data_IF_048251534687
#
_entry.id   IF_048251534687
#
_cell.length_a   1.000
_cell.length_b   1.000
_cell.length_c   1.000
_cell.angle_alpha   90.00
_cell.angle_beta   90.00
_cell.angle_gamma   90.00
#
_symmetry.space_group_name_H-M   'P 1'
#
loop_
_entity.id
_entity.type
_entity.pdbx_description
1 polymer ?
#
# COMPACT_ATOMS: atom_id res chain seq x y z
N UNK A 1 10.11 -45.84 28.02
CA UNK A 1 9.15 -45.59 26.73
C UNK A 1 9.50 -45.54 25.63
N UNK A 2 9.59 -46.07 24.51
CA UNK A 2 9.89 -45.82 23.18
C UNK A 2 8.71 -45.75 22.29
N UNK A 3 8.80 -44.50 21.48
CA UNK A 3 7.77 -44.08 20.29
C UNK A 3 8.24 -42.87 19.77
N UNK A 4 9.58 -42.52 18.93
CA UNK A 4 9.41 -42.50 17.38
C UNK A 4 9.03 -40.91 16.96
N UNK A 5 10.06 -40.13 16.48
CA UNK A 5 10.35 -39.20 15.60
C UNK A 5 9.25 -39.50 14.39
N UNK A 6 8.29 -38.35 14.19
CA UNK A 6 8.05 -38.41 12.89
C UNK A 6 8.78 -36.65 12.50
N UNK A 7 9.36 -37.10 11.17
CA UNK A 7 9.96 -36.37 10.14
C UNK A 7 8.98 -35.54 9.37
N UNK A 8 8.67 -34.89 8.77
CA UNK A 8 8.40 -34.03 7.54
C UNK A 8 7.05 -33.63 7.22
N UNK A 9 6.27 -32.44 7.22
CA UNK A 9 6.94 -32.10 5.45
C UNK A 9 7.02 -30.36 5.80
N UNK A 10 7.51 -29.70 4.92
CA UNK A 10 7.46 -28.36 4.53
C UNK A 10 7.10 -28.33 3.25
N UNK A 11 5.92 -27.76 3.26
CA UNK A 11 5.51 -27.54 2.01
C UNK A 11 5.63 -26.25 1.80
N UNK A 12 6.89 -26.06 1.27
CA UNK A 12 7.11 -24.58 -0.03
C UNK A 12 7.09 -24.77 -1.42
N UNK A 13 5.83 -23.83 -0.86
CA UNK A 13 5.01 -23.00 -2.42
C UNK A 13 6.02 -22.17 -3.07
N UNK A 14 6.85 -22.54 -3.93
CA UNK A 14 7.89 -21.75 -4.79
C UNK A 14 7.03 -21.21 -6.12
N UNK A 15 6.50 -19.89 -5.69
CA UNK A 15 6.00 -19.22 -7.27
C UNK A 15 6.79 -18.44 -7.84
N UNK A 16 7.25 -19.32 -9.15
CA UNK A 16 8.03 -19.02 -9.60
C UNK A 16 7.27 -18.22 -10.91
N UNK A 17 6.92 -17.47 -11.26
CA UNK A 17 6.78 -16.51 -12.44
C UNK A 17 7.27 -14.89 -12.44
N UNK A 18 8.02 -14.50 -13.03
CA UNK A 18 8.73 -14.13 -14.00
C UNK A 18 9.04 -13.31 -14.82
N UNK A 19 10.77 -13.94 -15.19
CA UNK A 19 11.30 -12.67 -15.77
C UNK A 19 10.62 -12.04 -17.01
N UNK A 20 9.96 -10.37 -16.79
CA UNK A 20 9.81 -9.79 -17.86
C UNK A 20 11.27 -9.02 -17.96
N UNK A 21 11.93 -8.98 -19.13
CA UNK A 21 13.08 -8.04 -18.97
C UNK A 21 12.90 -6.80 -19.87
N UNK A 22 12.85 -5.97 -20.08
CA UNK A 22 13.67 -4.60 -21.06
C UNK A 22 12.75 -3.64 -21.97
N UNK A 23 13.23 -2.88 -21.49
CA UNK A 23 12.67 -1.63 -22.52
C UNK A 23 11.63 -0.63 -22.12
N UNK A 24 11.92 0.42 -21.37
CA UNK A 24 12.73 1.41 -22.37
C UNK A 24 12.69 2.78 -21.42
N UNK A 25 14.40 3.02 -21.05
CA UNK A 25 14.47 3.98 -20.19
C UNK A 25 13.84 5.46 -21.35
N UNK A 26 12.85 6.28 -21.07
CA UNK A 26 12.78 7.99 -21.33
C UNK A 26 11.79 8.41 -20.54
N UNK A 27 13.03 9.75 -19.72
CA UNK A 27 12.82 10.74 -19.34
C UNK A 27 12.06 10.66 -17.93
N UNK A 28 13.17 11.19 -17.15
CA UNK A 28 13.04 11.89 -15.99
C UNK A 28 12.21 13.17 -15.99
N UNK A 29 10.81 13.55 -16.43
CA UNK A 29 10.50 14.91 -16.25
C UNK A 29 10.19 15.51 -15.10
N UNK A 30 11.27 15.61 -14.86
CA UNK A 30 11.88 16.40 -13.29
C UNK A 30 10.69 17.91 -13.42
N UNK A 31 9.62 17.63 -13.31
CA UNK A 31 8.56 18.63 -12.80
C UNK A 31 8.73 19.01 -11.64
N UNK A 32 9.82 19.47 -10.66
CA UNK A 32 9.52 19.29 -9.15
C UNK A 32 8.39 20.17 -8.34
N UNK A 33 7.77 20.81 -9.44
CA UNK A 33 6.39 21.72 -8.69
C UNK A 33 4.92 21.03 -9.00
N UNK A 34 4.81 20.32 -9.57
CA UNK A 34 3.88 19.27 -9.37
C UNK A 34 3.70 18.42 -8.63
N UNK A 35 3.04 18.18 -7.61
CA UNK A 35 2.84 17.04 -6.85
C UNK A 35 2.63 15.83 -7.68
N UNK A 36 2.84 14.35 -7.31
CA UNK A 36 2.16 13.32 -8.13
C UNK A 36 1.14 12.95 -7.55
N UNK A 37 0.07 12.70 -9.34
CA UNK A 37 -1.42 12.54 -9.09
C UNK A 37 -2.04 11.45 -8.21
N UNK A 38 -1.18 10.26 -7.79
CA UNK A 38 -1.24 9.53 -7.16
C UNK A 38 -1.25 10.02 -5.34
N UNK A 39 -0.15 10.63 -5.36
CA UNK A 39 -0.04 11.26 -3.96
C UNK A 39 -1.03 12.31 -3.60
N UNK A 40 -1.25 13.41 -4.70
CA UNK A 40 -2.72 14.39 -4.10
C UNK A 40 -4.39 12.62 -4.11
N UNK A 41 -4.56 11.79 -4.71
CA UNK A 41 -5.52 10.89 -4.62
C UNK A 41 -5.56 10.20 -3.14
N UNK A 42 -3.60 9.54 -2.93
CA UNK A 42 -3.95 9.23 -1.64
C UNK A 42 -4.42 10.31 -0.34
N UNK A 43 -3.64 11.57 -0.44
CA UNK A 43 -4.29 12.68 0.76
C UNK A 43 -5.43 13.07 0.31
N UNK A 44 -6.41 12.64 -0.53
CA UNK A 44 -7.94 13.03 -1.05
C UNK A 44 -8.33 11.78 -0.23
N UNK A 45 -7.86 10.72 -0.46
CA UNK A 45 -8.36 9.61 0.17
C UNK A 45 -8.57 9.47 2.05
N UNK A 46 -7.11 10.12 2.50
CA UNK A 46 -7.04 10.31 4.20
C UNK A 46 -8.06 11.46 4.38
N UNK A 47 -8.24 12.46 3.64
CA UNK A 47 -9.14 13.91 4.29
C UNK A 47 -10.53 12.82 4.33
N UNK A 48 -10.99 12.24 3.46
CA UNK A 48 -12.02 11.36 3.53
C UNK A 48 -12.55 10.59 4.71
N UNK A 49 -10.96 10.05 5.09
CA UNK A 49 -11.08 9.05 6.96
C UNK A 49 -11.85 9.91 7.68
N UNK A 50 -11.43 11.27 8.41
CA UNK A 50 -11.89 11.79 9.08
C UNK A 50 -13.80 12.63 8.93
N UNK A 51 -13.67 12.17 7.73
CA UNK A 51 -15.52 13.02 7.54
C UNK A 51 -16.13 11.22 7.67
N UNK A 52 -15.84 10.06 7.61
CA UNK A 52 -16.41 8.74 7.05
C UNK A 52 -16.17 7.68 8.42
N UNK A 53 -15.43 7.89 9.18
CA UNK A 53 -14.68 6.97 9.92
C UNK A 53 -15.19 7.24 11.38
N UNK A 54 -15.59 6.53 12.45
CA UNK A 54 -16.17 7.10 13.77
C UNK A 54 -15.93 5.60 14.77
N UNK A 55 -15.71 4.68 14.13
CA UNK A 55 -15.25 3.77 14.98
C UNK A 55 -14.53 2.51 14.33
N UNK A 56 -14.16 2.08 15.12
CA UNK A 56 -12.78 1.04 14.58
C UNK A 56 -13.43 -0.12 13.64
N UNK A 57 -14.79 -0.19 13.47
CA UNK A 57 -15.00 -1.33 12.00
C UNK A 57 -14.76 -0.49 10.83
N UNK A 58 -15.65 0.72 10.53
CA UNK A 58 -15.13 1.88 9.92
C UNK A 58 -13.65 2.08 9.65
N UNK A 59 -13.23 2.39 10.67
CA UNK A 59 -11.15 2.23 10.19
C UNK A 59 -10.81 1.04 9.58
N UNK A 60 -11.19 0.16 10.01
CA UNK A 60 -10.77 -1.54 9.41
C UNK A 60 -11.11 -1.44 7.92
N UNK A 61 -12.39 -1.07 7.85
CA UNK A 61 -13.01 -1.08 6.32
C UNK A 61 -12.37 -0.25 5.50
N UNK A 62 -12.06 1.10 5.81
CA UNK A 62 -11.51 2.20 5.32
C UNK A 62 -9.94 2.05 4.72
N UNK A 63 -9.39 1.54 5.87
CA UNK A 63 -8.00 0.91 5.56
C UNK A 63 -7.47 0.04 4.19
N UNK A 64 -8.50 -1.44 5.10
CA UNK A 64 -8.60 -2.43 3.46
C UNK A 64 -8.49 -2.14 2.16
N UNK A 65 -9.98 -1.03 1.53
CA UNK A 65 -10.15 -0.56 1.04
C UNK A 65 -9.15 -0.03 0.51
N UNK A 66 -8.37 1.32 1.37
CA UNK A 66 -6.86 2.21 0.57
C UNK A 66 -6.42 1.04 0.22
N UNK A 67 -5.67 0.02 0.96
CA UNK A 67 -4.84 -1.09 0.42
C UNK A 67 -5.30 -1.44 -1.27
N UNK A 68 -6.44 -2.00 -0.92
CA UNK A 68 -7.03 -2.72 -2.28
C UNK A 68 -7.08 -1.14 -3.44
N UNK A 69 -6.85 -0.37 -3.17
CA UNK A 69 -6.54 0.98 -4.22
C UNK A 69 -5.31 0.92 -4.51
N UNK A 70 -4.24 0.67 -3.65
CA UNK A 70 -2.92 0.59 -4.18
C UNK A 70 -2.54 -0.51 -4.40
N UNK A 71 -3.03 -1.56 -4.51
CA UNK A 71 -2.66 -2.81 -5.22
C UNK A 71 -3.30 -2.75 -6.81
N UNK A 72 -4.57 -2.11 -6.96
CA UNK A 72 -4.95 -1.99 -8.17
C UNK A 72 -4.25 -0.63 -8.94
N UNK A 73 -3.43 0.62 -8.35
CA UNK A 73 -2.51 1.21 -8.86
C UNK A 73 -1.38 0.32 -9.05
N UNK A 74 -1.15 -0.46 -8.39
CA UNK A 74 0.50 -1.43 -8.52
C UNK A 74 0.62 -1.77 -9.95
N UNK A 75 -0.80 -2.62 -9.88
CA UNK A 75 -1.14 -4.10 -11.30
C UNK A 75 -1.75 -2.84 -12.48
N UNK A 76 -2.02 -1.51 -12.35
CA UNK A 76 -2.31 -0.96 -13.66
C UNK A 76 -1.26 0.03 -14.04
N UNK A 77 -0.76 0.63 -12.99
CA UNK A 77 0.05 1.92 -12.88
C UNK A 77 1.81 1.79 -12.61
N UNK A 78 1.96 0.48 -12.01
CA UNK A 78 3.46 -0.07 -11.32
C UNK A 78 3.59 0.45 -10.24
N UNK A 79 4.78 0.27 -9.24
CA UNK A 79 4.99 0.42 -7.89
C UNK A 79 4.85 2.00 -7.24
N UNK A 80 5.80 2.87 -8.16
CA UNK A 80 5.56 3.69 -7.95
C UNK A 80 4.28 5.02 -8.02
N UNK A 81 3.04 4.57 -8.77
CA UNK A 81 2.12 5.05 -8.30
C UNK A 81 1.43 4.38 -6.83
N UNK A 82 1.62 3.61 -6.72
CA UNK A 82 1.03 2.75 -5.92
C UNK A 82 1.81 3.17 -4.39
N UNK A 83 3.29 3.53 -4.27
CA UNK A 83 4.01 4.00 -3.16
C UNK A 83 3.72 5.43 -3.21
N UNK A 84 4.06 6.40 -4.45
CA UNK A 84 2.85 7.81 -3.63
C UNK A 84 1.44 7.88 -3.34
N UNK A 85 0.58 7.00 -3.62
CA UNK A 85 -0.70 7.05 -3.06
C UNK A 85 -0.72 6.53 -1.67
N UNK A 86 0.17 5.81 -1.22
CA UNK A 86 0.40 5.34 0.23
C UNK A 86 0.79 5.99 0.75
N UNK A 87 2.03 7.09 0.14
CA UNK A 87 2.82 8.18 0.87
C UNK A 87 1.83 9.41 0.85
N UNK A 88 0.64 9.54 0.22
CA UNK A 88 -0.06 10.81 0.02
C UNK A 88 -1.04 10.43 1.52
N UNK A 89 -1.69 9.14 1.32
CA UNK A 89 -2.49 9.12 2.22
C UNK A 89 -1.67 9.09 3.66
N UNK A 90 -0.64 8.52 3.99
CA UNK A 90 0.41 8.43 5.20
C UNK A 90 0.55 9.92 5.93
N UNK A 91 0.98 10.61 4.88
CA UNK A 91 1.57 12.36 5.46
C UNK A 91 0.54 13.11 6.02
N UNK A 92 -1.00 12.78 5.14
CA UNK A 92 -2.10 13.48 5.66
C UNK A 92 -2.28 13.07 7.06
N UNK A 93 -2.33 11.69 7.40
CA UNK A 93 -3.16 11.08 8.93
C UNK A 93 -1.92 11.72 9.86
N UNK A 94 -0.34 11.48 9.33
CA UNK A 94 0.23 11.60 10.37
C UNK A 94 0.23 13.53 10.86
N UNK A 95 0.32 14.38 9.73
CA UNK A 95 0.16 15.45 9.73
C UNK A 95 -1.71 16.25 10.30
N UNK A 96 -2.74 15.46 10.18
CA UNK A 96 -3.65 15.77 11.04
C UNK A 96 -4.00 15.29 12.18
N UNK A 97 -3.38 13.97 12.61
CA UNK A 97 -3.60 13.10 13.78
C UNK A 97 -2.45 12.30 13.70
N UNK A 98 -1.73 12.71 14.58
CA UNK A 98 -0.39 11.80 15.23
C UNK A 98 0.01 11.09 15.82
N UNK A 99 -1.29 11.11 16.45
CA UNK A 99 -1.69 9.61 17.55
C UNK A 99 -2.70 8.52 16.89
N UNK A 100 -3.65 8.95 16.15
CA UNK A 100 -4.15 8.17 15.10
C UNK A 100 -3.17 7.62 14.07
N UNK A 101 -2.31 8.17 13.87
CA UNK A 101 -1.37 7.67 12.71
C UNK A 101 0.01 6.46 13.23
N UNK A 102 -0.10 6.75 14.63
CA UNK A 102 0.76 5.48 14.86
C UNK A 102 -0.47 4.64 16.11
N UNK A 103 -1.55 4.17 15.59
CA UNK A 103 -2.06 3.81 16.16
C UNK A 103 -2.67 2.25 14.02
N UNK A 104 -2.68 3.95 13.46
CA UNK A 104 -3.36 2.61 12.38
C UNK A 104 -2.23 2.67 11.07
N UNK A 105 -0.82 3.23 11.15
CA UNK A 105 -0.15 2.94 9.55
C UNK A 105 1.25 2.21 10.33
#
# INVERSE_FOLDING_TARGET
>A
MKFTAIVLSALALSVMVSCGSKGTSESIHSNADTLDVNYVNGRDRAERYFDNCADSASTCLFLLETRVNADELRRDSGDDAADNYIAGFEDYIRKFDPELAAEIL
#
